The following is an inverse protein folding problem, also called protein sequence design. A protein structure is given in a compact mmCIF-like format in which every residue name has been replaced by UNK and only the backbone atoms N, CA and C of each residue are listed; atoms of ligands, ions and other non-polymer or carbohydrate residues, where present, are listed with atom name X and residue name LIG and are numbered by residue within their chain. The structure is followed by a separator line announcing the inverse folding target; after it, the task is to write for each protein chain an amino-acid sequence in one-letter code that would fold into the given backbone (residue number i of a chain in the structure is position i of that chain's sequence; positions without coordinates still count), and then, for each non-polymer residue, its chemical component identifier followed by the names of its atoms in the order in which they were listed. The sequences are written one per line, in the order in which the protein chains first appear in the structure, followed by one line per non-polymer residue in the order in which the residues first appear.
data_IF_788963184846
#
_entry.id   IF_788963184846
#
_cell.length_a   1.000
_cell.length_b   1.000
_cell.length_c   1.000
_cell.angle_alpha   90.00
_cell.angle_beta   90.00
_cell.angle_gamma   90.00
#
_symmetry.space_group_name_H-M   'P 1'
#
loop_
_entity.id
_entity.type
_entity.pdbx_description
1 polymer ?
#
# COMPACT_ATOMS: atom_id res chain seq x y z
N UNK A 1 -7.14 12.14 -4.20
CA UNK A 1 -6.76 10.63 -4.01
C UNK A 1 -5.90 9.75 -4.53
N UNK A 2 -5.43 8.63 -3.85
CA UNK A 2 -4.85 7.61 -4.61
C UNK A 2 -5.24 7.05 -5.44
N UNK A 3 -4.61 7.27 -6.88
CA UNK A 3 -4.99 6.59 -8.60
C UNK A 3 -4.42 4.92 -8.29
N UNK A 4 -5.30 3.90 -9.14
CA UNK A 4 -4.94 2.74 -9.46
C UNK A 4 -3.60 2.27 -9.09
N UNK A 5 -2.62 2.89 -9.78
CA UNK A 5 -1.03 2.08 -10.39
C UNK A 5 -0.71 2.52 -9.04
N UNK A 6 -0.80 3.74 -8.20
CA UNK A 6 0.18 3.43 -7.09
C UNK A 6 -0.27 3.22 -5.89
N UNK A 7 -2.28 2.64 -5.92
CA UNK A 7 -2.30 1.35 -4.89
C UNK A 7 -1.40 0.09 -5.41
N UNK A 8 -1.58 -0.15 -6.49
CA UNK A 8 -0.54 -1.59 -7.44
C UNK A 8 0.70 -1.41 -6.71
N UNK A 9 1.40 -0.70 -7.21
CA UNK A 9 2.85 -0.42 -6.98
C UNK A 9 3.02 -0.47 -5.50
N UNK A 10 2.70 0.50 -4.51
CA UNK A 10 2.26 0.21 -3.33
C UNK A 10 2.41 -1.65 -2.94
N UNK A 11 1.27 -2.37 -2.97
CA UNK A 11 0.75 -3.48 -2.96
C UNK A 11 1.83 -4.39 -3.23
N UNK A 12 2.44 -4.16 -4.66
CA UNK A 12 3.84 -4.92 -4.81
C UNK A 12 4.25 -4.84 -4.28
N UNK A 13 5.68 -3.78 -4.32
CA UNK A 13 6.77 -3.09 -3.60
C UNK A 13 7.01 -3.43 -1.95
N UNK A 14 5.83 -2.68 -1.61
CA UNK A 14 5.98 -2.88 0.04
C UNK A 14 4.67 -3.55 0.65
N UNK A 15 3.65 -4.18 -0.28
CA UNK A 15 2.68 -5.35 0.85
C UNK A 15 3.10 -6.19 1.48
N UNK A 16 2.74 -5.89 2.65
CA UNK A 16 2.91 -6.92 3.55
C UNK A 16 1.67 -7.04 4.50
N UNK A 17 1.83 -8.40 5.14
CA UNK A 17 0.67 -8.84 5.47
C UNK A 17 1.22 -9.54 7.00
N UNK A 18 0.18 -9.51 8.11
CA UNK A 18 0.41 -10.33 9.04
C UNK A 18 -0.51 -11.49 9.38
N UNK A 19 0.11 -12.40 9.41
CA UNK A 19 -0.28 -13.68 9.76
C UNK A 19 0.88 -14.67 10.85
N UNK A 20 -0.20 -15.30 11.49
CA UNK A 20 0.52 -15.64 12.69
C UNK A 20 1.36 -14.87 13.50
N UNK A 21 1.12 -13.72 13.64
CA UNK A 21 2.20 -13.15 14.47
C UNK A 21 3.53 -12.86 13.43
N UNK A 22 3.55 -13.80 12.13
CA UNK A 22 4.67 -13.00 11.47
C UNK A 22 4.22 -12.18 10.96
N UNK A 23 5.46 -11.41 9.80
CA UNK A 23 5.18 -10.34 8.86
C UNK A 23 5.64 -11.07 7.72
N UNK A 24 4.83 -10.99 6.59
CA UNK A 24 5.15 -12.34 5.34
C UNK A 24 4.61 -10.75 3.92
N UNK A 25 5.23 -11.19 3.22
CA UNK A 25 5.31 -10.36 1.92
C UNK A 25 4.08 -10.79 1.05
N UNK A 26 3.01 -9.76 0.72
CA UNK A 26 1.86 -10.13 -0.20
C UNK A 26 2.28 -10.87 -1.56
N UNK A 27 3.39 -11.75 -1.66
CA UNK A 27 3.46 -12.17 -2.83
C UNK A 27 3.23 -13.50 -3.43
N UNK A 28 2.36 -13.79 -2.43
CA UNK A 28 1.89 -15.74 -2.73
C UNK A 28 0.38 -15.61 -2.91
N UNK A 29 -0.33 -15.79 -3.64
CA UNK A 29 -1.46 -15.69 -3.63
C UNK A 29 -2.31 -16.97 -2.78
N UNK A 30 -1.18 -17.72 -2.30
CA UNK A 30 -2.10 -18.79 -1.40
C UNK A 30 -1.82 -18.64 0.05
N UNK A 31 -1.13 -17.76 0.27
CA UNK A 31 -1.54 -16.70 1.49
C UNK A 31 -3.10 -16.09 1.83
N UNK A 32 -2.91 -15.49 0.54
CA UNK A 32 -4.13 -14.84 -0.07
C UNK A 32 -5.23 -15.02 0.30
N UNK A 33 -5.42 -16.47 -0.39
CA UNK A 33 -7.02 -16.96 -1.12
C UNK A 33 -6.84 -18.06 0.64
N UNK A 34 -5.91 -18.30 1.36
CA UNK A 34 -6.00 -19.20 2.87
C UNK A 34 -6.88 -18.02 4.03
N UNK A 35 -6.35 -17.02 4.07
CA UNK A 35 -7.18 -15.60 4.71
C UNK A 35 -8.33 -14.93 4.54
N UNK A 36 -8.02 -14.63 3.01
CA UNK A 36 -9.26 -13.87 2.22
C UNK A 36 -10.30 -14.38 1.40
N UNK A 37 -9.88 -15.82 1.11
CA UNK A 37 -10.90 -16.87 0.15
C UNK A 37 -12.32 -16.40 0.81
N UNK A 38 -12.31 -16.56 1.47
CA UNK A 38 -13.85 -16.45 2.74
C UNK A 38 -14.72 -14.99 2.20
N UNK A 39 -14.00 -14.06 1.70
CA UNK A 39 -14.34 -12.50 1.61
C UNK A 39 -14.36 -12.74 -0.15
N UNK A 40 -13.75 -13.73 -0.97
CA UNK A 40 -13.97 -13.74 -2.25
C UNK A 40 -12.82 -13.11 -3.00
N UNK A 41 -11.59 -12.78 -2.32
CA UNK A 41 -10.21 -12.35 -2.57
C UNK A 41 -8.98 -13.45 -2.85
N UNK A 42 -8.97 -14.00 -4.02
CA UNK A 42 -7.92 -15.64 -4.80
C UNK A 42 -6.48 -14.82 -4.81
N UNK A 43 -6.98 -13.59 -5.42
CA UNK A 43 -5.06 -13.42 -6.09
C UNK A 43 -4.72 -11.81 -5.27
N UNK A 44 -3.74 -11.44 -5.52
CA UNK A 44 -3.39 -10.24 -5.50
C UNK A 44 -4.01 -8.99 -5.91
N UNK A 45 -4.63 -9.31 -7.36
CA UNK A 45 -5.04 -8.70 -8.03
C UNK A 45 -6.90 -7.93 -7.37
N UNK A 46 -7.26 -9.39 -6.89
CA UNK A 46 -8.84 -8.94 -6.15
C UNK A 46 -8.37 -8.44 -4.57
N UNK A 47 -7.26 -8.53 -4.14
CA UNK A 47 -6.98 -7.73 -3.23
C UNK A 47 -6.98 -6.49 -3.17
N UNK A 48 -6.10 -6.06 -4.43
CA UNK A 48 -5.61 -4.50 -5.04
C UNK A 48 -7.14 -3.73 -5.34
N UNK A 49 -7.98 -4.87 -6.20
CA UNK A 49 -9.52 -4.59 -6.08
C UNK A 49 -10.38 -4.06 -5.11
N UNK A 50 -10.42 -5.03 -4.37
CA UNK A 50 -11.24 -4.65 -3.26
C UNK A 50 -10.33 -3.48 -2.06
N UNK A 51 -9.55 -3.10 -2.29
CA UNK A 51 -8.86 -1.65 -1.56
C UNK A 51 -8.79 -0.44 -2.33
N UNK A 52 -8.40 -0.68 -4.00
CA UNK A 52 -8.88 0.57 -4.78
C UNK A 52 -10.34 0.89 -4.67
N UNK A 53 -11.23 0.44 -4.38
CA UNK A 53 -12.75 0.01 -5.09
C UNK A 53 -13.27 -0.50 -3.22
N UNK A 54 -13.59 0.32 -2.49
CA UNK A 54 -13.85 -0.29 -0.82
C UNK A 54 -15.38 -1.02 -1.15
N UNK A 55 -15.42 -2.43 -0.90
CA UNK A 55 -16.91 -3.10 -0.66
C UNK A 55 -16.78 -3.65 0.45
N UNK A 56 -18.01 -4.41 0.61
CA UNK A 56 -18.50 -4.81 2.18
C UNK A 56 -17.20 -5.47 3.11
N UNK A 57 -16.25 -5.84 2.30
CA UNK A 57 -15.31 -6.93 2.54
C UNK A 57 -13.70 -5.89 3.31
N UNK A 58 -14.08 -4.47 2.36
CA UNK A 58 -12.76 -3.42 2.81
C UNK A 58 -12.23 -3.81 3.91
N UNK A 59 -12.90 -3.67 5.08
CA UNK A 59 -12.08 -3.83 6.63
C UNK A 59 -11.40 -4.97 6.61
N UNK A 60 -11.70 -6.23 5.74
CA UNK A 60 -11.10 -7.29 6.55
C UNK A 60 -9.76 -7.59 5.41
N UNK A 61 -9.79 -6.76 4.74
CA UNK A 61 -8.69 -6.76 3.06
C UNK A 61 -7.88 -5.80 4.02
N UNK A 62 -7.80 -4.66 4.47
CA UNK A 62 -7.37 -3.42 5.15
C UNK A 62 -6.68 -3.76 6.35
N UNK A 63 -7.34 -4.31 6.94
CA UNK A 63 -6.98 -5.52 8.55
C UNK A 63 -5.88 -6.46 8.19
N UNK A 64 -5.87 -7.21 7.49
CA UNK A 64 -4.59 -7.99 7.13
C UNK A 64 -3.54 -7.03 6.54
N UNK A 65 -3.58 -6.38 5.76
CA UNK A 65 -2.43 -5.65 5.24
C UNK A 65 -1.66 -4.94 6.84
N UNK A 66 -0.42 -4.81 6.84
CA UNK A 66 0.44 -4.13 7.51
C UNK A 66 1.10 -2.79 6.99
N UNK A 67 0.95 -1.88 8.07
CA UNK A 67 1.62 -0.46 7.31
C UNK A 67 2.52 -0.51 6.55
N UNK A 68 2.40 0.20 5.31
CA UNK A 68 3.31 0.20 4.26
C UNK A 68 4.63 1.01 4.59
N UNK A 69 5.68 0.43 4.81
CA UNK A 69 7.21 0.74 5.40
C UNK A 69 7.91 2.00 4.26
N UNK A 70 7.73 2.96 4.05
CA UNK A 70 7.99 3.57 3.16
C UNK A 70 9.45 4.12 3.13
N UNK A 71 9.96 4.25 2.31
CA UNK A 71 11.61 5.15 2.62
C UNK A 71 11.62 5.69 1.59
N UNK A 72 12.70 7.30 2.21
CA UNK A 72 12.53 8.31 1.22
C UNK A 72 14.22 7.55 0.33
N UNK A 73 13.83 8.10 -1.07
CA UNK A 73 14.54 7.67 -2.19
C UNK A 73 16.18 7.86 -1.75
N UNK A 74 17.30 7.29 -2.41
CA UNK A 74 18.25 7.27 -2.15
C UNK A 74 19.19 8.88 -2.83
N UNK A 75 18.03 9.26 -3.85
CA UNK A 75 18.46 10.43 -4.69
C UNK A 75 18.16 11.94 -3.59
N UNK A 76 17.06 11.36 -3.09
CA UNK A 76 16.52 12.95 -2.29
C UNK A 76 17.51 13.30 -0.90
N UNK A 77 18.09 11.90 -0.22
CA UNK A 77 18.72 11.81 1.10
C UNK A 77 19.78 13.38 0.91
N UNK A 78 20.38 13.72 0.09
CA UNK A 78 21.24 14.28 0.06
C UNK A 78 20.54 15.89 0.06
N UNK A 79 19.58 16.26 0.22
CA UNK A 79 18.74 17.41 1.09
C UNK A 79 17.35 16.78 1.68
N UNK A 80 17.20 15.87 2.02
CA UNK A 80 16.38 15.41 3.10
C UNK A 80 15.66 16.38 3.70
N UNK A 81 15.96 17.79 4.26
CA UNK A 81 15.61 18.85 4.82
C UNK A 81 14.15 19.54 3.71
N UNK A 82 15.16 20.21 2.72
CA UNK A 82 14.22 20.81 1.30
C UNK A 82 13.10 19.66 0.56
N UNK A 83 13.70 18.23 0.81
CA UNK A 83 12.39 17.15 0.24
C UNK A 83 11.20 17.45 1.40
N UNK A 84 11.43 17.41 2.90
CA UNK A 84 10.50 17.85 3.58
C UNK A 84 9.74 18.72 3.33
N UNK A 85 10.32 20.08 3.41
CA UNK A 85 9.63 21.42 2.90
C UNK A 85 9.05 21.49 1.69
N UNK A 86 9.25 20.21 0.27
CA UNK A 86 8.64 20.19 -0.94
C UNK A 86 7.00 19.31 -0.39
N UNK A 87 7.35 18.24 0.47
CA UNK A 87 5.85 17.58 0.95
C UNK A 87 5.40 18.52 1.77
N UNK A 88 4.24 18.47 1.16
CA UNK A 88 3.28 20.23 1.56
C UNK A 88 2.68 19.67 2.90
N UNK A 89 2.13 20.87 4.01
CA UNK A 89 1.79 20.58 4.90
C UNK A 89 1.09 19.69 5.50
N UNK A 90 1.03 18.83 6.75
CA UNK A 90 0.08 18.15 6.87
C UNK A 90 -1.50 18.45 6.88
N UNK A 91 -1.91 17.15 6.39
CA UNK A 91 -3.12 17.30 5.59
C UNK A 91 -3.52 16.63 3.95
N UNK A 92 -4.88 17.13 3.82
CA UNK A 92 -5.62 16.05 2.19
C UNK A 92 -4.71 16.41 1.59
N UNK A 93 -3.63 15.58 1.02
CA UNK A 93 -2.94 16.36 -0.27
C UNK A 93 -3.39 16.27 -1.95
N UNK A 94 -5.08 15.96 -1.91
CA UNK A 94 -5.07 16.04 -3.17
C UNK A 94 -5.02 14.62 -4.18
N UNK A 95 -4.93 15.50 -5.05
CA UNK A 95 -3.91 14.44 -6.64
C UNK A 95 -1.99 15.04 -5.96
N UNK A 96 -1.92 15.21 -5.25
CA UNK A 96 -0.46 15.46 -4.97
C UNK A 96 0.05 14.19 -4.79
N UNK A 97 -0.77 13.02 -3.54
CA UNK A 97 -0.39 12.05 -2.95
C UNK A 97 0.33 11.38 -3.77
N UNK A 98 0.01 11.08 -5.22
CA UNK A 98 0.40 10.22 -6.14
C UNK A 98 1.51 10.34 -6.69
N UNK A 99 2.21 11.66 -6.83
CA UNK A 99 3.66 11.88 -6.63
C UNK A 99 4.27 12.06 -5.58
N UNK A 100 3.83 11.96 -4.17
CA UNK A 100 4.77 11.86 -3.18
C UNK A 100 4.45 9.98 -2.89
N UNK A 101 3.90 8.99 -3.53
CA UNK A 101 4.04 7.98 -3.23
C UNK A 101 4.89 7.56 -4.42
N UNK A 102 5.15 8.27 -5.49
CA UNK A 102 6.08 7.68 -6.22
C UNK A 102 7.49 8.34 -5.84
N UNK A 103 7.92 9.28 -4.93
CA UNK A 103 8.78 9.71 -4.56
C UNK A 103 9.21 8.97 -3.53
N UNK A 104 8.58 8.13 -2.64
CA UNK A 104 8.88 7.62 -1.65
C UNK A 104 8.80 6.22 -1.95
N UNK A 105 8.28 5.27 -3.36
CA UNK A 105 8.05 4.37 -3.22
C UNK A 105 9.79 3.55 -3.98
#
# INVERSE_FOLDING_TARGET
FANLKSVWELSLKHGQAKVKNKIIPLTDNTVIEEHLGKFGVICLEDFIHEIAFPGKNFQATSGFLCPFQLSVAHHTTKNRVGFLKQVSSPGHGGKHINWLIQQLN
#
